data_IF_256444787547
#
_entry.id   IF_256444787547
#
_cell.length_a   1.000
_cell.length_b   1.000
_cell.length_c   1.000
_cell.angle_alpha   90.00
_cell.angle_beta   90.00
_cell.angle_gamma   90.00
#
_symmetry.space_group_name_H-M   'P 1'
#
loop_
_entity.id
_entity.type
_entity.pdbx_description
1 polymer ?
#
# COMPACT_ATOMS: atom_id res chain seq x y z
N UNK A 1 73.12 -24.22 47.55
CA UNK A 1 72.98 -23.44 48.76
C UNK A 1 71.78 -22.65 48.02
N UNK A 2 70.45 -22.55 48.69
CA UNK A 2 69.81 -21.59 48.84
C UNK A 2 68.58 -21.79 47.47
N UNK A 3 67.80 -22.03 47.57
CA UNK A 3 65.86 -21.85 47.04
C UNK A 3 65.73 -20.38 47.86
N UNK A 4 65.13 -19.86 46.95
CA UNK A 4 63.82 -19.07 46.99
C UNK A 4 62.67 -19.35 46.20
N UNK A 5 62.00 -19.66 47.60
CA UNK A 5 60.24 -19.36 47.30
C UNK A 5 59.52 -18.45 45.97
N UNK A 6 58.38 -19.43 45.77
CA UNK A 6 57.62 -18.87 44.95
C UNK A 6 56.46 -18.37 45.57
N UNK A 7 55.94 -16.84 44.97
CA UNK A 7 54.96 -16.44 45.76
C UNK A 7 53.74 -16.69 44.46
N UNK A 8 53.06 -17.41 44.73
CA UNK A 8 51.63 -16.81 43.79
C UNK A 8 50.89 -15.45 44.17
N UNK A 9 50.50 -14.93 43.50
CA UNK A 9 49.65 -14.27 43.58
C UNK A 9 48.68 -14.23 42.69
N UNK A 10 47.51 -14.94 43.51
CA UNK A 10 46.31 -15.31 43.48
C UNK A 10 45.89 -14.14 42.89
N UNK A 11 45.20 -13.63 41.81
CA UNK A 11 44.38 -11.99 40.91
C UNK A 11 43.14 -12.82 41.36
N UNK A 12 41.98 -11.85 41.84
CA UNK A 12 40.76 -11.96 41.85
C UNK A 12 40.32 -12.51 40.17
N UNK A 13 39.79 -13.75 39.81
CA UNK A 13 39.15 -13.95 38.46
C UNK A 13 37.76 -12.89 38.49
N UNK A 14 37.65 -11.55 37.90
CA UNK A 14 36.21 -11.10 37.60
C UNK A 14 35.76 -12.06 37.02
N UNK A 15 34.55 -12.33 37.46
CA UNK A 15 33.74 -13.07 36.68
C UNK A 15 33.30 -11.85 35.72
N UNK A 16 33.61 -12.16 34.73
CA UNK A 16 32.88 -11.72 33.10
C UNK A 16 31.29 -11.98 33.35
N UNK A 17 30.87 -11.35 34.23
CA UNK A 17 29.06 -11.73 33.59
C UNK A 17 29.02 -11.63 32.27
N UNK A 18 28.20 -12.79 31.35
CA UNK A 18 28.44 -12.61 29.57
C UNK A 18 27.36 -11.16 29.94
N UNK A 19 27.46 -9.98 29.14
CA UNK A 19 26.45 -9.39 28.59
C UNK A 19 25.27 -9.84 28.48
N UNK A 20 24.28 -9.88 29.16
CA UNK A 20 23.48 -10.17 28.34
C UNK A 20 22.84 -9.11 27.23
N UNK A 21 22.20 -10.11 26.14
CA UNK A 21 22.42 -10.13 24.67
C UNK A 21 21.27 -8.37 24.78
N UNK A 22 21.43 -7.37 24.90
CA UNK A 22 20.87 -6.12 24.17
C UNK A 22 18.98 -6.50 23.55
N UNK A 23 18.17 -7.39 24.28
CA UNK A 23 17.38 -7.11 23.60
C UNK A 23 16.53 -5.56 22.71
N UNK A 24 17.42 -6.33 21.16
CA UNK A 24 16.83 -5.43 20.40
C UNK A 24 15.75 -5.22 20.08
N UNK A 25 15.28 -4.35 21.20
CA UNK A 25 14.05 -3.67 21.01
C UNK A 25 13.41 -3.11 19.68
N UNK A 26 13.27 -4.00 18.94
CA UNK A 26 12.51 -3.97 17.36
C UNK A 26 11.44 -3.06 18.27
N UNK A 27 11.65 -1.51 17.86
CA UNK A 27 10.64 -0.79 18.24
C UNK A 27 10.01 -0.21 16.41
N UNK A 28 8.77 -1.51 16.06
CA UNK A 28 8.48 -1.32 14.86
C UNK A 28 7.47 -0.02 15.11
N UNK A 29 8.31 0.95 14.99
CA UNK A 29 7.51 2.69 14.65
C UNK A 29 6.67 2.19 13.83
N UNK A 30 5.65 1.86 13.50
CA UNK A 30 4.27 1.82 12.56
C UNK A 30 3.71 3.37 12.29
N UNK A 31 3.70 3.48 11.25
CA UNK A 31 3.36 5.58 10.43
C UNK A 31 2.42 5.29 10.86
N UNK A 32 1.83 6.65 10.58
CA UNK A 32 0.26 7.11 10.96
C UNK A 32 -0.15 6.41 10.23
N UNK A 33 0.48 6.27 8.16
CA UNK A 33 -0.28 5.99 7.04
C UNK A 33 -0.73 4.32 7.41
N UNK A 34 0.37 3.63 8.10
CA UNK A 34 -0.02 2.43 8.20
C UNK A 34 -1.01 1.83 8.92
N UNK A 35 -1.30 2.36 10.15
CA UNK A 35 -1.89 2.49 11.39
C UNK A 35 -3.46 2.97 10.78
N UNK A 36 -3.07 4.20 10.17
CA UNK A 36 -4.94 4.17 9.04
C UNK A 36 -5.42 3.84 7.85
N UNK A 37 -4.43 3.01 7.22
CA UNK A 37 -5.05 1.78 6.64
C UNK A 37 -5.38 0.14 6.95
N UNK A 38 -4.70 0.17 7.89
CA UNK A 38 -4.82 -1.36 9.03
C UNK A 38 -6.49 -0.83 9.51
N UNK A 39 -6.40 0.00 10.26
CA UNK A 39 -8.11 0.17 10.34
C UNK A 39 -9.06 0.82 9.81
N UNK A 40 -8.86 1.20 8.28
CA UNK A 40 -9.73 1.72 7.46
C UNK A 40 -10.17 0.16 6.86
N UNK A 41 -9.16 -0.85 5.70
CA UNK A 41 -9.33 -1.87 5.65
C UNK A 41 -10.37 -2.75 6.20
N UNK A 42 -9.78 -2.90 7.91
CA UNK A 42 -10.37 -4.06 9.25
C UNK A 42 -11.98 -3.51 9.43
N UNK A 43 -12.26 -1.98 9.49
CA UNK A 43 -13.44 -1.60 9.61
C UNK A 43 -14.36 -1.80 8.06
N UNK A 44 -13.36 -1.85 6.98
CA UNK A 44 -14.11 -1.51 5.33
C UNK A 44 -14.40 -0.42 5.42
N UNK A 45 -13.96 0.64 6.25
CA UNK A 45 -14.39 2.17 5.88
C UNK A 45 -13.11 3.22 5.98
N UNK A 46 -12.61 3.10 4.37
CA UNK A 46 -11.79 4.08 4.33
C UNK A 46 -12.27 5.66 4.36
N UNK A 47 -13.70 6.37 4.55
CA UNK A 47 -13.91 7.73 4.60
C UNK A 47 -13.04 7.97 5.25
N UNK A 48 -12.52 7.85 6.47
CA UNK A 48 -11.77 8.49 7.46
C UNK A 48 -10.05 8.71 6.69
N UNK A 49 -9.18 7.73 6.42
CA UNK A 49 -8.65 8.05 5.38
C UNK A 49 -8.12 8.31 4.22
N UNK A 50 -9.43 8.65 3.52
CA UNK A 50 -9.46 9.41 2.19
C UNK A 50 -9.35 11.07 2.76
N UNK A 51 -9.90 11.18 4.02
CA UNK A 51 -10.40 12.55 4.29
C UNK A 51 -8.80 12.66 5.06
N UNK A 52 -7.78 12.06 5.61
CA UNK A 52 -6.68 12.37 6.19
C UNK A 52 -5.85 12.91 4.46
N UNK A 53 -5.63 11.65 3.66
CA UNK A 53 -5.17 11.53 1.87
C UNK A 53 -5.58 13.26 1.74
N UNK A 54 -6.71 13.59 1.40
CA UNK A 54 -7.02 14.81 1.26
C UNK A 54 -6.22 15.97 1.72
N UNK A 55 -6.09 16.05 3.11
CA UNK A 55 -5.38 17.29 3.25
C UNK A 55 -3.73 17.41 3.24
N UNK A 56 -3.18 15.99 2.51
CA UNK A 56 -2.00 16.17 2.42
C UNK A 56 -1.66 16.54 0.81
N UNK A 57 -0.91 17.45 0.50
CA UNK A 57 0.06 18.50 -0.62
C UNK A 57 0.48 17.40 -1.33
N UNK A 58 0.33 17.28 -2.62
CA UNK A 58 0.80 15.79 -3.99
C UNK A 58 2.20 15.63 -2.86
N UNK A 59 3.41 16.54 -3.39
CA UNK A 59 4.68 15.99 -2.54
C UNK A 59 4.44 15.12 -1.57
N UNK A 60 3.76 15.32 -0.47
CA UNK A 60 3.22 14.48 1.40
C UNK A 60 2.74 13.22 0.68
N UNK A 61 1.87 13.21 -0.21
CA UNK A 61 1.30 11.96 -1.09
C UNK A 61 2.24 10.88 -2.08
N UNK A 62 2.88 11.74 -2.40
CA UNK A 62 3.97 10.69 -3.22
C UNK A 62 4.95 10.23 -2.14
N UNK A 63 5.21 10.76 -1.21
CA UNK A 63 6.65 10.20 -0.22
C UNK A 63 5.42 9.39 1.12
N UNK A 64 3.94 9.67 1.66
CA UNK A 64 3.72 8.25 1.79
C UNK A 64 3.53 7.13 1.32
N UNK A 65 3.23 7.40 -0.49
CA UNK A 65 3.07 6.29 -1.33
C UNK A 65 4.70 5.63 -1.47
N UNK A 66 5.56 6.35 -1.51
CA UNK A 66 7.02 5.29 -1.52
C UNK A 66 7.18 5.11 0.03
N UNK A 67 6.77 5.60 1.23
CA UNK A 67 7.45 5.09 2.27
C UNK A 67 6.27 3.51 1.95
N UNK A 68 5.80 2.93 1.44
CA UNK A 68 5.08 2.04 2.04
C UNK A 68 6.04 0.67 1.37
N UNK A 69 6.93 0.57 2.17
CA UNK A 69 8.07 -0.79 1.65
C UNK A 69 7.58 -2.25 2.02
N UNK A 70 7.00 -2.22 3.17
CA UNK A 70 6.53 -3.76 3.09
C UNK A 70 5.57 -4.29 1.75
N UNK A 71 5.17 -5.10 1.96
CA UNK A 71 4.48 -5.85 1.32
C UNK A 71 2.73 -5.80 1.79
N UNK A 72 2.72 -6.05 2.94
CA UNK A 72 1.64 -6.13 3.78
C UNK A 72 1.17 -4.21 3.32
N UNK A 73 2.19 -3.81 3.51
CA UNK A 73 1.49 -1.91 3.70
C UNK A 73 1.00 -1.93 2.13
N UNK A 74 1.56 -2.20 1.40
CA UNK A 74 1.17 -2.13 -0.27
C UNK A 74 -0.61 -3.18 -0.26
N UNK A 75 -0.45 -4.17 0.00
CA UNK A 75 -1.90 -4.78 0.30
C UNK A 75 -2.81 -3.94 0.65
N UNK A 76 -2.67 -3.34 1.73
CA UNK A 76 -3.42 -2.65 2.50
C UNK A 76 -3.53 -1.41 1.75
N UNK A 77 -2.61 -0.67 1.02
CA UNK A 77 -3.20 0.21 0.26
C UNK A 77 -3.62 -0.10 -0.63
N UNK A 78 -3.42 -0.97 -1.66
CA UNK A 78 -4.29 -1.71 -2.99
C UNK A 78 -5.80 -1.73 -2.12
N UNK A 79 -5.71 -2.71 -1.10
CA UNK A 79 -7.56 -2.87 -0.73
C UNK A 79 -7.96 -1.47 -0.05
N UNK A 80 -7.49 -0.63 0.40
CA UNK A 80 -8.38 0.61 0.28
C UNK A 80 -8.38 1.14 -0.63
N UNK A 81 -7.66 1.59 -1.50
CA UNK A 81 -8.06 1.83 -3.01
C UNK A 81 -9.16 0.75 -3.45
N UNK A 82 -8.80 -0.14 -3.33
CA UNK A 82 -10.00 -1.28 -4.42
C UNK A 82 -12.02 -1.06 -2.97
N UNK A 83 -11.72 -0.61 -2.32
CA UNK A 83 -13.12 -0.11 -1.91
C UNK A 83 -13.54 1.40 -1.68
N UNK A 84 -12.28 2.07 -2.15
CA UNK A 84 -12.86 3.36 -2.16
C UNK A 84 -13.62 3.74 -3.95
N UNK A 85 -13.21 3.05 -4.66
CA UNK A 85 -13.51 2.78 -6.14
C UNK A 85 -14.69 2.01 -5.83
N UNK A 86 -15.61 0.74 -5.13
CA UNK A 86 -16.27 0.55 -4.53
C UNK A 86 -17.67 1.45 -4.43
N UNK A 87 -17.00 1.83 -3.58
CA UNK A 87 -18.08 2.99 -3.21
C UNK A 87 -18.48 4.41 -4.28
N UNK A 88 -17.69 4.00 -5.00
CA UNK A 88 -17.99 5.42 -6.15
C UNK A 88 -17.52 7.02 -6.01
N UNK A 89 -16.81 6.83 -5.27
CA UNK A 89 -16.22 7.88 -4.31
C UNK A 89 -14.86 8.47 -5.32
N UNK A 90 -14.73 9.27 -5.43
CA UNK A 90 -13.17 10.05 -5.85
C UNK A 90 -12.17 9.35 -6.28
N UNK A 91 -12.55 9.10 -7.75
CA UNK A 91 -12.42 8.05 -9.02
C UNK A 91 -11.26 8.44 -9.25
N UNK A 92 -10.94 9.82 -9.91
CA UNK A 92 -9.64 10.17 -10.04
C UNK A 92 -8.76 11.20 -8.95
N UNK A 93 -9.02 10.95 -8.33
CA UNK A 93 -7.93 10.81 -7.15
C UNK A 93 -7.35 9.43 -6.58
N UNK A 94 -8.25 7.97 -6.40
CA UNK A 94 -7.92 6.87 -6.60
C UNK A 94 -7.31 6.61 -7.97
N UNK A 95 -7.18 7.15 -8.96
CA UNK A 95 -6.65 6.79 -9.85
C UNK A 95 -4.82 7.37 -9.97
N UNK A 96 -4.97 8.60 -9.68
CA UNK A 96 -3.78 9.23 -9.27
C UNK A 96 -2.91 8.67 -8.46
N UNK A 97 -3.35 7.96 -7.09
CA UNK A 97 -2.90 7.34 -6.60
C UNK A 97 -2.33 5.90 -6.57
N UNK A 98 -3.34 5.45 -7.39
CA UNK A 98 -2.50 3.97 -8.08
C UNK A 98 -1.45 3.94 -9.48
N UNK A 99 -1.74 5.33 -9.82
CA UNK A 99 -0.63 5.25 -10.89
C UNK A 99 0.79 5.98 -10.32
N UNK A 100 0.53 6.72 -9.03
CA UNK A 100 2.13 6.77 -8.12
C UNK A 100 2.02 5.67 -7.65
N UNK A 101 1.76 4.77 -6.88
CA UNK A 101 1.92 3.66 -6.23
C UNK A 101 2.56 2.79 -7.52
N UNK A 102 2.11 2.55 -8.73
CA UNK A 102 2.64 1.71 -9.91
C UNK A 102 3.64 2.30 -10.46
N UNK A 103 3.75 3.35 -10.29
CA UNK A 103 5.19 4.61 -11.05
C UNK A 103 6.14 4.34 -9.62
N UNK A 104 6.35 4.00 -8.45
CA UNK A 104 7.18 4.27 -7.43
C UNK A 104 7.64 2.69 -7.34
N UNK A 105 6.40 1.66 -7.45
CA UNK A 105 6.40 -0.18 -6.41
C UNK A 105 6.75 -0.65 -7.86
N UNK A 106 6.98 -0.26 -9.41
CA UNK A 106 6.82 -1.37 -10.36
C UNK A 106 8.17 -1.95 -10.92
N UNK A 107 8.75 -2.23 -10.21
CA UNK A 107 10.12 -2.85 -10.24
C UNK A 107 10.34 -4.10 -9.63
N UNK A 108 9.64 -3.50 -8.25
CA UNK A 108 9.56 -4.55 -6.86
C UNK A 108 8.32 -5.32 -6.84
N UNK A 109 6.88 -4.91 -7.57
CA UNK A 109 6.33 -5.94 -7.94
C UNK A 109 6.69 -6.88 -9.12
N UNK A 110 7.62 -6.58 -10.40
CA UNK A 110 7.89 -7.31 -11.15
C UNK A 110 8.84 -8.28 -10.86
N UNK A 111 9.59 -8.26 -10.09
CA UNK A 111 10.90 -8.80 -8.92
C UNK A 111 9.92 -10.30 -8.20
N UNK A 112 8.55 -9.40 -7.60
CA UNK A 112 8.27 -10.50 -6.62
C UNK A 112 6.84 -11.05 -7.93
N UNK A 113 7.24 -11.31 -8.80
CA UNK A 113 6.34 -11.78 -9.77
C UNK A 113 4.60 -11.65 -10.23
N UNK A 114 4.50 -10.46 -9.51
CA UNK A 114 3.44 -10.07 -9.55
C UNK A 114 2.44 -9.32 -10.84
N UNK A 115 2.34 -10.74 -11.74
CA UNK A 115 1.42 -10.03 -12.86
C UNK A 115 0.63 -10.22 -13.03
N UNK A 116 -0.12 -9.19 -13.18
CA UNK A 116 -1.75 -9.17 -12.95
C UNK A 116 -2.55 -10.00 -14.47
N UNK A 117 -2.36 -10.47 -14.65
CA UNK A 117 -2.95 -11.39 -16.16
C UNK A 117 -2.42 -12.85 -15.64
N UNK A 118 -1.20 -13.10 -15.28
CA UNK A 118 -1.18 -15.03 -14.92
C UNK A 118 -0.83 -14.55 -13.87
N UNK A 119 -2.08 -15.70 -12.91
CA UNK A 119 -1.10 -16.12 -11.54
C UNK A 119 -0.49 -17.41 -11.94
N UNK A 120 0.43 -17.42 -12.40
CA UNK A 120 1.41 -18.76 -12.57
C UNK A 120 1.22 -19.73 -11.30
N UNK A 121 0.16 -20.76 -11.43
CA UNK A 121 0.26 -21.83 -10.64
C UNK A 121 1.54 -22.25 -9.94
N UNK A 122 2.82 -22.27 -10.64
CA UNK A 122 3.82 -22.77 -10.61
C UNK A 122 4.79 -21.42 -9.68
N UNK A 123 4.54 -20.42 -9.52
CA UNK A 123 5.16 -19.54 -9.01
C UNK A 123 5.29 -20.35 -7.31
N UNK A 124 6.31 -20.19 -6.64
CA UNK A 124 6.71 -20.57 -5.08
C UNK A 124 6.17 -18.99 -4.95
N UNK A 125 5.34 -18.25 -5.18
CA UNK A 125 5.11 -16.91 -4.21
C UNK A 125 4.77 -17.35 -3.03
N UNK A 126 5.69 -16.49 -1.62
CA UNK A 126 5.53 -16.58 -0.81
C UNK A 126 4.14 -15.91 -0.80
N UNK A 127 3.52 -16.57 0.65
CA UNK A 127 1.52 -15.75 0.42
C UNK A 127 1.48 -14.76 0.72
N UNK A 128 2.52 -13.65 0.96
CA UNK A 128 2.49 -12.54 0.82
C UNK A 128 2.36 -11.45 -0.28
N UNK A 129 2.88 -12.31 -1.08
CA UNK A 129 3.02 -11.73 -2.54
C UNK A 129 1.85 -12.09 -3.56
N UNK A 130 1.38 -13.76 -3.58
CA UNK A 130 -0.07 -13.96 -3.58
C UNK A 130 -1.52 -12.91 -3.11
N UNK A 131 -1.12 -12.53 -1.92
CA UNK A 131 -2.14 -11.23 -1.34
C UNK A 131 -2.11 -10.24 -2.07
N UNK A 132 -0.87 -9.48 -1.76
CA UNK A 132 -0.55 -8.83 -2.77
C UNK A 132 -1.10 -8.23 -4.24
N UNK A 133 -0.83 -9.16 -5.40
CA UNK A 133 -1.28 -10.05 -6.28
C UNK A 133 -2.72 -9.88 -6.49
N UNK A 134 -3.60 -10.40 -5.63
CA UNK A 134 -5.40 -10.38 -5.55
C UNK A 134 -5.19 -8.95 -5.42
N UNK A 135 -4.94 -8.26 -4.09
CA UNK A 135 -5.32 -6.91 -4.19
C UNK A 135 -4.99 -5.93 -5.41
N UNK A 136 -4.39 -6.11 -6.05
CA UNK A 136 -3.76 -5.86 -7.28
C UNK A 136 -4.79 -5.92 -8.44
N UNK A 137 -5.15 -7.20 -8.72
CA UNK A 137 -6.33 -7.22 -9.63
C UNK A 137 -7.84 -6.96 -9.40
N UNK A 138 -8.04 -6.58 -7.64
CA UNK A 138 -9.33 -6.39 -7.50
C UNK A 138 -9.29 -5.01 -8.02
N UNK A 139 -8.30 -3.99 -7.97
CA UNK A 139 -8.38 -2.69 -8.09
C UNK A 139 -8.52 -2.47 -9.33
N UNK A 140 -7.33 -3.29 -10.63
CA UNK A 140 -7.65 -2.96 -11.47
C UNK A 140 -9.21 -3.36 -12.43
N UNK A 141 -9.54 -4.31 -11.44
CA UNK A 141 -10.83 -4.56 -12.07
C UNK A 141 -12.13 -3.87 -11.74
N UNK A 142 -11.71 -3.50 -10.28
CA UNK A 142 -13.02 -2.54 -9.87
C UNK A 142 -12.68 -0.67 -10.91
N UNK A 143 -11.67 -0.55 -11.03
CA UNK A 143 -11.44 0.51 -11.92
C UNK A 143 -11.99 0.22 -13.42
N UNK A 144 -11.27 -0.78 -13.93
CA UNK A 144 -12.09 -1.13 -15.50
C UNK A 144 -13.84 -1.05 -15.42
N UNK A 145 -14.57 -1.64 -14.40
CA UNK A 145 -16.19 -1.45 -14.41
C UNK A 145 -16.34 0.30 -14.03
N UNK A 146 -15.66 0.70 -12.76
CA UNK A 146 -15.99 2.18 -12.87
C UNK A 146 -15.94 3.05 -14.05
N UNK A 147 -14.56 3.20 -15.16
CA UNK A 147 -14.37 3.05 -15.95
C UNK A 147 -15.27 3.00 -17.04
N UNK A 148 -15.77 1.68 -17.60
CA UNK A 148 -17.11 1.37 -18.64
C UNK A 148 -18.02 2.28 -17.58
N UNK A 149 -18.76 1.88 -16.46
CA UNK A 149 -19.84 3.05 -16.06
C UNK A 149 -19.45 4.50 -16.36
N UNK A 150 -18.63 5.18 -16.09
CA UNK A 150 -18.06 7.08 -16.79
C UNK A 150 -18.34 6.76 -17.88
N UNK A 151 -17.56 6.07 -18.92
CA UNK A 151 -17.89 6.09 -20.31
C UNK A 151 -19.74 5.92 -20.82
N UNK A 152 -20.35 4.59 -20.23
CA UNK A 152 -21.39 4.98 -20.43
C UNK A 152 -22.41 5.80 -20.07
N UNK A 153 -22.09 6.73 -19.19
CA UNK A 153 -22.43 7.69 -19.08
C UNK A 153 -22.62 9.05 -19.68
N UNK A 154 -21.32 9.30 -20.33
CA UNK A 154 -20.19 10.24 -21.19
C UNK A 154 -21.31 10.08 -22.18
N UNK A 155 -21.91 8.50 -22.86
CA UNK A 155 -22.10 8.69 -24.32
C UNK A 155 -23.89 8.77 -23.95
N UNK A 156 -24.63 8.55 -23.37
CA UNK A 156 -25.65 8.90 -22.43
C UNK A 156 -25.86 10.92 -22.34
N UNK A 157 -25.50 11.09 -21.80
CA UNK A 157 -25.22 13.03 -21.80
C UNK A 157 -25.21 13.57 -22.90
N UNK A 158 -23.77 12.81 -24.17
CA UNK A 158 -23.61 12.97 -25.90
C UNK A 158 -25.26 13.18 -26.18
N UNK A 159 -25.33 12.17 -26.28
CA UNK A 159 -26.88 11.60 -27.11
C UNK A 159 -27.81 12.37 -26.81
N UNK A 160 -27.97 12.54 -25.41
CA UNK A 160 -29.30 13.69 -24.94
C UNK A 160 -28.95 15.08 -25.54
N UNK A 161 -27.33 15.58 -25.49
CA UNK A 161 -26.79 16.61 -25.78
C UNK A 161 -27.63 16.70 -27.39
N UNK A 162 -27.17 15.60 -27.87
CA UNK A 162 -27.12 15.77 -29.87
C UNK A 162 -28.79 15.55 -30.24
N UNK A 163 -29.49 15.02 -29.22
CA UNK A 163 -31.00 14.94 -29.40
C UNK A 163 -31.92 16.57 -28.88
N UNK A 164 -31.56 17.28 -28.19
CA UNK A 164 -31.45 18.86 -27.63
C UNK A 164 -31.12 19.58 -28.98
N UNK A 165 -30.03 19.24 -29.74
CA UNK A 165 -29.75 20.31 -30.75
C UNK A 165 -30.45 20.52 -31.53
N UNK A 166 -31.17 18.75 -32.13
CA UNK A 166 -31.65 18.75 -33.05
C UNK A 166 -32.99 18.82 -33.00
N UNK A 167 -34.02 19.24 -31.54
CA UNK A 167 -34.85 19.69 -31.40
C UNK A 167 -35.49 21.02 -31.99
N UNK A 168 -36.00 20.92 -32.90
CA UNK A 168 -36.21 22.58 -33.39
C UNK A 168 -37.32 22.87 -32.45
N UNK A 169 -36.61 24.36 -32.10
CA UNK A 169 -37.13 25.28 -30.99
C UNK A 169 -38.51 25.90 -32.20
N UNK A 170 -39.91 25.27 -31.98
CA UNK A 170 -40.62 25.91 -32.40
C UNK A 170 -41.33 27.13 -31.90
N UNK A 171 -41.17 28.31 -32.13
CA UNK A 171 -41.29 29.04 -31.42
C UNK A 171 -43.09 29.16 -30.97
N UNK A 172 -43.29 29.35 -29.55
CA UNK A 172 -44.20 29.50 -29.03
C UNK A 172 -44.83 30.89 -29.42
#
# INVERSE_FOLDING_TARGET
DAAPTSSSLDGPQQDREPLESARQIDLVFESDMERRLRVAVDACDVGPLFTYLHTLSAPQLDLEIRSLVSVQQQTLFLQALALRMRSKLDFEAVQAMLQGFLACHAEELQAQGVHPEHPDEDAMTDEAGAQLALALRDVLVEQRKEGARLIDELDYCLGTLSFLRHVPLTSI
#
